data_IF_776404934020
#
_entry.id   IF_776404934020
#
_cell.length_a   1.000
_cell.length_b   1.000
_cell.length_c   1.000
_cell.angle_alpha   90.00
_cell.angle_beta   90.00
_cell.angle_gamma   90.00
#
_symmetry.space_group_name_H-M   'P 1'
#
loop_
_entity.id
_entity.type
_entity.pdbx_description
1 polymer ?
#
# COMPACT_ATOMS: atom_id res chain seq x y z
N UNK A 1 4.84 6.23 18.69
CA UNK A 1 5.33 6.30 17.70
C UNK A 1 3.79 7.14 16.22
N UNK A 2 4.21 7.60 15.70
CA UNK A 2 3.72 7.73 14.36
C UNK A 2 3.71 7.42 13.32
N UNK A 3 2.65 6.94 13.05
CA UNK A 3 2.32 6.03 11.54
C UNK A 3 1.63 6.82 10.73
N UNK A 4 2.25 6.72 9.76
CA UNK A 4 1.87 7.48 8.21
C UNK A 4 0.60 6.17 7.28
N UNK A 5 -0.69 6.27 7.74
CA UNK A 5 -1.37 5.33 6.35
C UNK A 5 -1.62 5.84 5.76
N UNK A 6 -1.21 4.95 4.19
CA UNK A 6 -1.22 5.20 2.75
C UNK A 6 -2.72 4.99 1.91
N UNK A 7 -3.33 6.12 1.87
CA UNK A 7 -4.79 5.50 0.85
C UNK A 7 -4.50 4.47 -0.47
N UNK A 8 -5.43 4.00 -1.01
CA UNK A 8 -5.07 2.90 -1.93
C UNK A 8 -4.94 4.05 -3.15
N UNK A 9 -5.06 5.37 -3.29
CA UNK A 9 -4.73 6.28 -4.73
C UNK A 9 -3.28 6.57 -4.54
N UNK A 10 -2.10 6.63 -3.35
CA UNK A 10 -0.95 6.51 -2.80
C UNK A 10 -0.52 5.03 -2.64
N UNK A 11 -1.14 4.37 -2.68
CA UNK A 11 -0.19 2.82 -2.63
C UNK A 11 0.12 2.75 -4.48
N UNK A 12 -1.40 3.04 -5.02
CA UNK A 12 -1.39 2.87 -6.30
C UNK A 12 -0.54 3.47 -7.01
N UNK A 13 -0.21 5.09 -7.40
CA UNK A 13 0.96 6.03 -7.77
C UNK A 13 2.23 5.15 -7.19
N UNK A 14 2.63 4.80 -5.76
CA UNK A 14 3.87 4.33 -5.17
C UNK A 14 4.37 3.16 -6.30
N UNK A 15 3.47 1.57 -6.23
CA UNK A 15 3.37 0.65 -7.05
C UNK A 15 3.33 1.24 -8.29
N UNK A 16 3.10 2.30 -9.28
CA UNK A 16 3.34 1.91 -10.80
C UNK A 16 4.35 2.83 -10.52
N UNK A 17 5.03 3.76 -9.75
CA UNK A 17 5.98 4.41 -9.96
C UNK A 17 6.64 5.82 -10.54
N UNK A 18 4.91 5.87 -11.09
CA UNK A 18 4.72 7.21 -12.25
C UNK A 18 5.14 8.34 -11.47
N UNK A 19 5.58 8.91 -10.51
CA UNK A 19 5.41 10.05 -9.32
C UNK A 19 6.12 10.04 -8.33
N UNK A 20 8.20 10.41 -9.22
CA UNK A 20 8.95 10.30 -8.62
C UNK A 20 8.94 11.48 -6.82
N UNK A 21 8.37 11.98 -6.95
CA UNK A 21 8.16 13.24 -5.70
C UNK A 21 7.28 12.60 -4.48
N UNK A 22 6.70 11.41 -4.70
CA UNK A 22 5.89 10.38 -3.38
C UNK A 22 7.04 9.95 -3.47
N UNK A 23 7.86 8.75 -4.29
CA UNK A 23 8.86 7.71 -3.93
C UNK A 23 10.01 8.96 -2.72
N UNK A 24 10.11 9.76 -3.26
CA UNK A 24 11.28 10.67 -2.57
C UNK A 24 10.82 11.08 -1.00
N UNK A 25 9.53 11.53 -1.24
CA UNK A 25 9.07 11.84 0.30
C UNK A 25 9.03 10.71 1.19
N UNK A 26 8.45 9.14 0.45
CA UNK A 26 8.25 8.01 1.47
C UNK A 26 9.51 7.01 1.62
N UNK A 27 10.52 7.79 0.72
CA UNK A 27 11.94 6.96 1.37
C UNK A 27 12.34 7.35 2.51
N UNK A 28 12.19 8.78 2.95
CA UNK A 28 12.64 9.40 4.20
C UNK A 28 11.47 8.63 5.49
N UNK A 29 10.72 8.20 5.27
CA UNK A 29 9.57 7.81 6.26
C UNK A 29 9.90 6.04 6.12
N UNK A 30 10.18 5.39 5.47
CA UNK A 30 10.48 3.82 5.07
C UNK A 30 9.72 3.06 6.38
N UNK A 31 9.96 3.55 7.34
CA UNK A 31 10.07 2.47 8.82
C UNK A 31 8.65 3.09 9.45
N UNK A 32 7.76 4.33 9.43
CA UNK A 32 6.66 4.64 9.76
C UNK A 32 5.46 4.33 8.65
N UNK A 33 5.85 3.72 7.59
CA UNK A 33 4.31 3.63 6.66
C UNK A 33 3.72 2.63 6.56
N UNK A 34 2.23 2.59 6.69
CA UNK A 34 1.54 1.92 7.16
C UNK A 34 0.42 1.33 5.74
N UNK A 35 -0.19 0.91 5.89
CA UNK A 35 -2.11 0.57 4.92
C UNK A 35 -2.63 0.11 5.76
N UNK A 36 -3.91 -0.28 5.71
CA UNK A 36 -5.46 -0.51 5.91
C UNK A 36 -5.23 -2.13 4.92
N UNK A 37 -5.81 -3.18 5.97
CA UNK A 37 -5.85 -4.13 4.96
C UNK A 37 -7.20 -3.86 3.91
N UNK A 38 -8.08 -3.30 3.91
CA UNK A 38 -9.07 -2.88 3.32
C UNK A 38 -8.23 -2.32 2.04
N UNK A 39 -7.00 -1.56 1.76
CA UNK A 39 -6.10 -1.01 1.03
C UNK A 39 -5.47 -2.20 0.41
N UNK A 40 -5.23 -3.16 1.22
CA UNK A 40 -4.60 -4.31 0.65
C UNK A 40 -5.50 -5.44 -0.55
N UNK A 41 -6.60 -5.10 0.02
CA UNK A 41 -7.77 -5.86 -0.84
C UNK A 41 -8.09 -5.11 -1.90
N UNK A 42 -8.22 -3.97 -2.12
CA UNK A 42 -8.48 -3.18 -3.07
C UNK A 42 -7.33 -3.20 -4.05
N UNK A 43 -6.04 -3.15 -3.84
CA UNK A 43 -5.33 -3.56 -4.73
C UNK A 43 -4.89 -4.98 -5.28
N UNK A 44 -5.03 -6.04 -4.44
CA UNK A 44 -5.25 -7.46 -4.96
C UNK A 44 -6.29 -7.74 -5.76
N UNK A 45 -7.99 -6.93 -5.36
CA UNK A 45 -8.62 -6.60 -6.34
C UNK A 45 -8.44 -6.44 -8.04
N UNK A 46 -7.62 -5.18 -7.91
CA UNK A 46 -7.56 -4.60 -8.78
C UNK A 46 -6.03 -5.11 -9.48
N UNK A 47 -5.87 -6.38 -8.90
CA UNK A 47 -4.34 -7.01 -10.02
C UNK A 47 -5.54 -8.20 -10.54
N UNK A 48 -6.16 -9.11 -9.81
CA UNK A 48 -7.50 -9.85 -10.28
C UNK A 48 -8.67 -9.37 -11.26
N UNK A 49 -9.06 -8.23 -11.19
CA UNK A 49 -9.58 -7.36 -12.28
C UNK A 49 -8.76 -7.22 -13.75
N UNK A 50 -7.28 -7.18 -13.79
CA UNK A 50 -6.49 -7.38 -14.59
C UNK A 50 -6.04 -8.34 -15.52
N UNK A 51 -5.74 -9.35 -14.98
CA UNK A 51 -5.84 -10.82 -15.13
C UNK A 51 -4.67 -10.95 -14.75
N UNK A 52 -4.09 -10.45 -13.62
CA UNK A 52 -2.47 -10.82 -12.84
C UNK A 52 -1.72 -10.31 -13.75
N UNK A 53 -1.52 -9.36 -14.25
CA UNK A 53 0.15 -9.32 -15.25
C UNK A 53 1.35 -9.25 -14.55
N UNK A 54 1.95 -9.89 -15.13
CA UNK A 54 3.28 -10.50 -14.24
C UNK A 54 4.38 -9.01 -13.59
N UNK A 55 4.33 -8.23 -14.77
CA UNK A 55 4.88 -6.93 -13.77
C UNK A 55 4.43 -5.91 -12.78
N UNK A 56 2.87 -6.01 -12.94
CA UNK A 56 1.94 -5.28 -11.90
C UNK A 56 2.25 -6.24 -10.38
N UNK A 57 1.97 -7.38 -10.59
CA UNK A 57 1.70 -8.21 -9.55
C UNK A 57 3.29 -8.64 -8.88
N UNK A 58 4.24 -8.77 -9.84
CA UNK A 58 5.51 -8.42 -9.00
C UNK A 58 5.99 -6.91 -7.95
N UNK A 59 5.27 -5.92 -8.53
CA UNK A 59 5.55 -4.65 -7.82
C UNK A 59 4.23 -4.36 -6.97
N UNK A 60 3.54 -4.87 -6.92
CA UNK A 60 2.39 -4.86 -5.74
C UNK A 60 2.84 -6.12 -4.45
N UNK A 61 3.42 -7.33 -4.89
CA UNK A 61 4.09 -8.25 -3.84
C UNK A 61 5.33 -7.52 -3.30
N UNK A 62 6.21 -7.19 -4.41
CA UNK A 62 7.58 -6.39 -3.69
C UNK A 62 7.13 -5.20 -2.65
N UNK A 63 5.60 -4.25 -3.38
CA UNK A 63 5.48 -3.33 -2.19
C UNK A 63 4.87 -4.05 -0.84
N UNK A 64 3.91 -5.35 -0.60
CA UNK A 64 3.58 -5.41 0.50
C UNK A 64 4.57 -6.27 1.33
N UNK A 65 5.48 -6.39 0.67
CA UNK A 65 6.79 -7.34 1.34
C UNK A 65 7.27 -5.98 2.10
N UNK A 66 7.11 -4.84 2.01
CA UNK A 66 8.19 -3.97 2.88
C UNK A 66 7.05 -2.41 3.89
N UNK A 67 5.63 -3.06 3.73
CA UNK A 67 5.03 -2.04 4.52
C UNK A 67 4.35 -3.09 5.42
N UNK A 68 4.60 -2.43 6.54
CA UNK A 68 3.29 -2.86 7.58
C UNK A 68 1.30 -3.07 6.96
N UNK A 69 0.72 -3.80 7.30
CA UNK A 69 -0.76 -3.73 6.67
C UNK A 69 -1.06 -4.22 8.42
N UNK A 70 -2.14 -3.15 8.94
CA UNK A 70 -2.81 -3.21 9.83
C UNK A 70 -3.92 -3.69 9.44
N UNK A 71 -4.38 -4.75 10.84
CA UNK A 71 -5.95 -5.38 10.44
C UNK A 71 -7.09 -4.19 10.76
N UNK A 72 -7.96 -4.26 9.77
CA UNK A 72 -9.20 -4.19 10.19
C UNK A 72 -10.06 -4.67 11.56
N UNK A 73 -10.08 -4.48 12.68
CA UNK A 73 -10.56 -5.59 13.87
C UNK A 73 -11.51 -4.54 14.50
N UNK A 74 -11.97 -5.09 15.75
CA UNK A 74 -12.79 -4.14 16.55
C UNK A 74 -12.67 -3.24 16.62
N UNK A 75 -11.33 -3.30 17.26
CA UNK A 75 -10.76 -2.12 18.13
C UNK A 75 -10.79 -0.73 16.93
N UNK A 76 -10.39 -0.98 16.24
CA UNK A 76 -10.56 0.37 15.15
C UNK A 76 -11.79 0.84 15.44
N UNK A 77 -12.94 0.62 15.51
CA UNK A 77 -14.38 1.21 15.52
C UNK A 77 -14.58 1.52 17.00
N UNK A 78 -13.64 1.32 18.18
CA UNK A 78 -13.84 2.08 19.27
C UNK A 78 -13.04 3.46 19.50
N UNK A 79 -13.60 4.88 19.96
CA UNK A 79 -13.26 6.06 20.08
C UNK A 79 -12.56 6.19 21.28
#
# INVERSE_FOLDING_TARGET
MTAWMLDTNIAGHVIKGDRPEILKRLAALMDEIVISSITEGELLYGLAKRGYPKALSERVRQFLLRIDVLPWDHNVTRA
#
